data_IF_805469563476
#
_entry.id   IF_805469563476
#
_cell.length_a   1.000
_cell.length_b   1.000
_cell.length_c   1.000
_cell.angle_alpha   90.00
_cell.angle_beta   90.00
_cell.angle_gamma   90.00
#
_symmetry.space_group_name_H-M   'P 1'
#
loop_
_entity.id
_entity.type
_entity.pdbx_description
1 polymer ?
#
# COMPACT_ATOMS: atom_id res chain seq x y z
N UNK A 1 9.42 -8.50 -14.14
CA UNK A 1 9.50 -7.88 -13.02
C UNK A 1 8.25 -6.70 -13.72
N UNK A 2 7.69 -5.82 -12.26
CA UNK A 2 6.66 -4.98 -12.83
C UNK A 2 7.40 -3.84 -13.16
N UNK A 3 7.13 -3.10 -14.86
CA UNK A 3 7.66 -1.83 -15.15
C UNK A 3 6.98 -0.72 -14.34
N UNK A 4 8.32 -0.16 -13.62
CA UNK A 4 7.87 1.10 -12.67
C UNK A 4 7.23 2.44 -13.34
N UNK A 5 7.86 2.37 -14.47
CA UNK A 5 7.36 4.11 -15.32
C UNK A 5 6.11 3.95 -16.13
N UNK A 6 5.61 2.56 -16.35
CA UNK A 6 4.22 2.39 -17.10
C UNK A 6 2.71 2.90 -15.76
N UNK A 7 2.28 3.34 -16.33
CA UNK A 7 1.04 3.97 -16.24
C UNK A 7 -0.09 3.10 -15.95
N UNK A 8 -0.57 2.81 -14.94
CA UNK A 8 -1.55 1.62 -14.04
C UNK A 8 -2.58 2.28 -13.70
N UNK A 9 -3.71 1.63 -13.49
CA UNK A 9 -5.25 2.13 -12.38
C UNK A 9 -4.84 1.64 -11.43
N UNK A 10 -5.01 2.95 -10.24
CA UNK A 10 -5.23 1.70 -8.79
C UNK A 10 -5.77 1.45 -8.81
N UNK A 11 -6.06 0.18 -8.20
CA UNK A 11 -8.08 -0.18 -7.47
C UNK A 11 -7.92 -1.42 -6.32
N UNK A 12 -8.90 -1.51 -5.75
CA UNK A 12 -9.13 -2.03 -4.91
C UNK A 12 -8.33 -1.85 -3.65
N UNK A 13 -8.52 -1.01 -3.21
CA UNK A 13 -7.92 -0.80 -2.20
C UNK A 13 -7.87 -1.56 -0.66
N UNK A 14 -7.56 -2.16 0.57
CA UNK A 14 -7.53 -2.54 1.28
C UNK A 14 -8.71 -2.77 2.23
N UNK A 15 -9.93 -3.33 2.39
CA UNK A 15 -10.83 -3.08 3.24
C UNK A 15 -10.73 -2.48 4.69
N UNK A 16 -9.53 -2.51 4.94
CA UNK A 16 -8.91 -1.92 6.06
C UNK A 16 -9.07 -3.34 7.52
N UNK A 17 -10.77 -3.49 7.05
CA UNK A 17 -10.76 -4.88 8.68
C UNK A 17 -11.25 -5.92 7.69
N UNK A 18 -10.55 -6.64 7.63
CA UNK A 18 -10.77 -8.52 6.91
C UNK A 18 -10.32 -9.37 7.66
N UNK A 19 -10.64 -9.66 8.94
CA UNK A 19 -10.58 -11.26 9.95
C UNK A 19 -8.90 -10.84 10.32
N UNK A 20 -8.42 -10.10 9.92
CA UNK A 20 -6.60 -9.70 10.85
C UNK A 20 -7.25 -9.42 12.23
N UNK A 21 -6.46 -9.92 12.61
CA UNK A 21 -6.49 -9.28 14.19
C UNK A 21 -5.96 -8.03 14.42
N UNK A 22 -5.29 -7.15 13.61
CA UNK A 22 -4.67 -5.69 13.68
C UNK A 22 -5.84 -5.26 12.43
N UNK A 23 -5.78 -3.74 12.75
CA UNK A 23 -6.20 -2.88 11.50
C UNK A 23 -5.70 -2.52 10.39
N UNK A 24 -5.73 -2.03 9.52
CA UNK A 24 -4.72 -1.28 8.89
C UNK A 24 -4.67 0.14 9.49
N UNK A 25 -3.81 0.54 10.09
CA UNK A 25 -3.70 2.03 10.10
C UNK A 25 -4.75 3.10 9.71
N UNK A 26 -5.27 3.81 10.60
CA UNK A 26 -6.16 4.98 9.64
C UNK A 26 -5.66 5.64 8.64
N UNK A 27 -4.74 6.33 9.10
CA UNK A 27 -4.24 7.39 8.04
C UNK A 27 -3.70 6.91 6.99
N UNK A 28 -2.95 5.34 6.84
CA UNK A 28 -2.57 4.49 5.21
C UNK A 28 -4.12 4.11 4.59
N UNK A 29 -5.01 3.77 5.93
CA UNK A 29 -6.35 3.62 4.80
C UNK A 29 -6.95 4.21 4.12
N UNK A 30 -7.08 5.83 4.23
CA UNK A 30 -7.79 6.99 4.06
C UNK A 30 -6.75 7.24 3.12
N UNK A 31 -5.54 7.32 2.77
CA UNK A 31 -5.01 7.61 2.12
C UNK A 31 -4.91 6.41 0.59
N UNK A 32 -5.08 5.40 0.70
CA UNK A 32 -5.03 4.32 -0.08
C UNK A 32 -6.40 4.15 -0.98
N UNK A 33 -7.00 5.01 -0.21
CA UNK A 33 -8.68 4.75 -0.74
C UNK A 33 -8.86 5.98 -1.66
N UNK A 34 -7.97 7.25 -1.38
CA UNK A 34 -7.95 8.61 -2.30
C UNK A 34 -7.23 7.92 -3.44
N UNK A 35 -6.35 7.08 -3.31
CA UNK A 35 -5.83 6.88 -4.81
C UNK A 35 -6.03 6.08 -5.80
N UNK A 36 -7.43 5.41 -4.60
CA UNK A 36 -8.42 4.44 -5.54
C UNK A 36 -8.96 5.28 -6.83
N UNK A 37 -8.67 4.01 -8.26
CA UNK A 37 -9.30 4.54 -9.32
C UNK A 37 -8.56 5.96 -9.74
N UNK A 38 -7.31 6.33 -9.47
CA UNK A 38 -6.31 7.12 -10.15
C UNK A 38 -5.26 6.47 -11.12
N UNK A 39 -5.35 6.97 -11.84
CA UNK A 39 -3.44 6.79 -13.05
C UNK A 39 -2.82 7.31 -12.41
N UNK A 40 -1.33 6.01 -12.80
CA UNK A 40 -0.40 7.26 -12.78
C UNK A 40 0.72 5.50 -12.44
N UNK A 41 1.92 6.20 -12.44
CA UNK A 41 3.10 5.28 -12.56
C UNK A 41 3.50 4.49 -11.28
N UNK A 42 3.66 3.32 -11.01
CA UNK A 42 4.09 2.63 -9.92
C UNK A 42 5.41 3.52 -8.88
N UNK A 43 6.05 4.10 -9.70
CA UNK A 43 7.18 4.87 -8.88
C UNK A 43 6.11 6.53 -8.17
N UNK A 44 5.59 6.78 -9.02
CA UNK A 44 4.59 7.91 -8.26
C UNK A 44 3.99 7.58 -7.20
N UNK A 45 3.29 6.08 -7.46
CA UNK A 45 2.29 5.59 -6.62
C UNK A 45 3.28 5.35 -4.94
N UNK A 46 4.68 4.67 -5.35
CA UNK A 46 5.49 4.70 -4.33
C UNK A 46 6.09 6.14 -3.30
N UNK A 47 6.24 6.94 -4.35
CA UNK A 47 6.54 8.33 -3.74
C UNK A 47 5.92 9.35 -3.15
N UNK A 48 4.30 9.06 -3.50
CA UNK A 48 2.86 8.94 -2.62
C UNK A 48 2.99 8.64 -1.62
N UNK A 49 3.01 7.04 -1.36
CA UNK A 49 3.22 6.06 -0.41
C UNK A 49 3.87 6.03 0.77
N UNK A 50 5.36 6.45 0.24
CA UNK A 50 6.01 5.88 1.82
C UNK A 50 6.58 6.83 2.48
N UNK A 51 5.97 8.44 2.42
CA UNK A 51 6.54 9.07 3.64
C UNK A 51 5.10 8.89 4.34
N UNK A 52 3.72 8.21 4.11
CA UNK A 52 2.88 7.84 4.97
C UNK A 52 3.48 6.54 5.60
N UNK A 53 3.66 6.06 5.29
CA UNK A 53 4.23 4.32 5.50
C UNK A 53 5.36 4.66 6.72
N UNK A 54 6.74 5.67 6.08
CA UNK A 54 7.44 5.93 7.14
C UNK A 54 7.27 6.34 8.36
N UNK A 55 6.36 7.40 8.65
CA UNK A 55 5.67 8.19 9.64
C UNK A 55 4.93 6.98 10.71
N UNK A 56 4.63 5.59 9.91
CA UNK A 56 3.95 4.76 10.83
C UNK A 56 5.07 3.84 10.90
N UNK A 57 6.27 4.22 11.24
CA UNK A 57 7.15 2.93 11.04
C UNK A 57 7.28 1.59 10.27
N UNK A 58 7.18 2.45 8.99
CA UNK A 58 6.79 1.36 7.94
C UNK A 58 7.66 1.61 6.69
N UNK A 59 7.29 0.37 5.69
CA UNK A 59 7.64 0.64 4.03
C UNK A 59 6.71 -0.10 3.55
N UNK A 60 6.43 0.96 1.64
CA UNK A 60 5.81 0.46 0.69
C UNK A 60 6.83 -0.46 -0.13
N UNK A 61 5.97 -1.57 -1.07
CA UNK A 61 6.63 -2.33 -1.83
C UNK A 61 6.01 -3.03 -2.68
N UNK A 62 6.16 -2.79 -4.13
CA UNK A 62 5.35 -3.69 -5.15
C UNK A 62 5.80 -4.97 -5.54
N UNK A 63 4.30 -5.54 -4.80
CA UNK A 63 4.42 -7.09 -5.29
C UNK A 63 4.25 -7.87 -7.04
N UNK A 64 5.35 -7.54 -7.99
CA UNK A 64 4.87 -7.89 -9.52
C UNK A 64 4.24 -9.14 -9.34
N UNK A 65 4.24 -10.07 -8.99
CA UNK A 65 4.02 -11.16 -9.62
C UNK A 65 1.94 -11.15 -9.15
N UNK A 66 1.83 -10.59 -7.99
CA UNK A 66 0.24 -10.49 -7.34
C UNK A 66 -0.49 -9.26 -7.74
N UNK A 67 0.58 -8.01 -8.55
CA UNK A 67 -0.14 -6.70 -9.58
C UNK A 67 -0.76 -5.86 -8.01
N UNK A 68 -0.07 -5.92 -7.12
CA UNK A 68 -0.79 -4.97 -5.72
C UNK A 68 1.03 -4.20 -5.65
N UNK A 69 0.50 -3.15 -4.49
CA UNK A 69 1.63 -2.21 -4.09
C UNK A 69 0.89 -2.87 -2.04
N UNK A 70 2.26 -3.73 -1.46
CA UNK A 70 1.96 -3.83 0.05
C UNK A 70 2.87 -3.13 1.06
N UNK A 71 2.29 -3.27 2.16
CA UNK A 71 2.41 -1.83 2.89
C UNK A 71 2.72 -3.30 4.10
N UNK A 72 4.45 -3.01 5.17
CA UNK A 72 4.84 -3.51 6.36
C UNK A 72 4.95 -2.71 7.23
N UNK A 73 4.83 -2.74 8.36
CA UNK A 73 5.33 -1.69 9.15
C UNK A 73 5.41 -2.53 11.03
N UNK A 74 5.88 -2.22 11.73
CA UNK A 74 6.52 -2.37 12.85
C UNK A 74 5.78 -2.14 14.39
N UNK A 75 5.15 -2.84 15.04
CA UNK A 75 4.43 -2.10 16.32
C UNK A 75 5.54 -2.18 17.36
N UNK A 76 5.25 -1.05 18.28
CA UNK A 76 5.97 -0.94 19.45
C UNK A 76 6.59 -1.67 20.11
N UNK A 77 5.88 -3.32 20.06
CA UNK A 77 6.43 -4.53 20.67
C UNK A 77 7.35 -5.63 19.46
N UNK A 78 8.01 -4.95 18.05
CA UNK A 78 8.74 -5.66 17.10
C UNK A 78 7.78 -6.46 16.46
N UNK A 79 6.64 -6.48 16.46
CA UNK A 79 5.42 -7.56 15.73
C UNK A 79 5.34 -6.82 14.50
N UNK A 80 5.98 -7.40 13.23
CA UNK A 80 5.89 -7.16 12.33
C UNK A 80 4.33 -7.07 11.27
N UNK A 81 3.63 -6.23 10.93
CA UNK A 81 2.55 -6.76 10.48
C UNK A 81 2.60 -6.03 8.63
N UNK A 82 1.61 -7.08 7.63
CA UNK A 82 1.82 -6.71 6.89
C UNK A 82 -0.07 -7.10 5.85
N UNK A 83 0.32 -5.87 4.74
CA UNK A 83 -1.23 -5.62 3.96
C UNK A 83 -1.08 -5.54 2.55
N UNK A 84 -1.90 -5.97 2.08
CA UNK A 84 -2.07 -5.28 0.80
C UNK A 84 -2.95 -4.20 0.56
N UNK A 85 -2.14 -2.91 0.16
CA UNK A 85 -2.90 -1.85 0.08
C UNK A 85 -3.70 -1.54 -0.79
N UNK A 86 -3.38 -1.69 -2.22
CA UNK A 86 -3.65 -1.27 -3.52
C UNK A 86 -3.26 -2.07 -4.62
N UNK A 87 -4.26 -2.76 -5.32
CA UNK A 87 -4.06 -3.58 -6.54
C UNK A 87 -3.61 -2.73 -7.75
N UNK A 88 -3.01 -2.95 -8.85
CA UNK A 88 -2.67 -2.18 -10.30
C UNK A 88 -3.05 -3.06 -11.35
N UNK A 89 -3.30 -2.44 -12.51
CA UNK A 89 -3.54 -2.81 -13.70
C UNK A 89 -3.20 -2.29 -14.83
#
# INVERSE_FOLDING_TARGET
MANLKQKVELYDPHPGFAGAAVPLPKSMKEFADELNGQQMTLEEALEKLSPVAEDLGGAVQIVGKMKYIGFTYFESSGRQHYFRLLRYK
#
